data_IF_986060080496
#
_entry.id   IF_986060080496
#
_cell.length_a   1.000
_cell.length_b   1.000
_cell.length_c   1.000
_cell.angle_alpha   90.00
_cell.angle_beta   90.00
_cell.angle_gamma   90.00
#
_symmetry.space_group_name_H-M   'P 1'
#
loop_
_entity.id
_entity.type
_entity.pdbx_description
1 polymer ?
#
# COMPACT_ATOMS: atom_id res chain seq x y z
N UNK A 1 18.01 5.03 23.97
CA UNK A 1 16.39 5.46 23.60
C UNK A 1 16.44 4.99 22.07
N UNK A 2 15.53 3.77 22.46
CA UNK A 2 15.12 3.70 21.02
C UNK A 2 14.13 4.59 20.47
N UNK A 3 14.38 5.22 19.31
CA UNK A 3 13.10 5.61 18.55
C UNK A 3 12.22 4.75 18.14
N UNK A 4 10.92 4.71 18.75
CA UNK A 4 9.95 3.88 18.39
C UNK A 4 9.39 4.85 17.39
N UNK A 5 9.38 4.12 16.17
CA UNK A 5 8.55 5.02 15.24
C UNK A 5 7.33 4.58 14.69
N UNK A 6 6.77 4.97 15.79
CA UNK A 6 5.31 4.39 16.03
C UNK A 6 3.81 4.62 14.65
N UNK A 7 4.77 4.12 14.13
CA UNK A 7 4.26 4.42 12.22
C UNK A 7 3.47 3.01 11.67
N UNK A 8 4.53 1.72 12.33
CA UNK A 8 4.49 0.63 11.88
C UNK A 8 4.82 -0.18 13.57
N UNK A 9 3.52 -0.80 13.96
CA UNK A 9 3.55 -1.41 15.10
C UNK A 9 3.20 -3.07 14.56
N UNK A 10 3.64 -3.53 15.40
CA UNK A 10 3.08 -5.63 15.27
C UNK A 10 2.77 -6.25 16.87
N UNK A 11 1.63 -6.69 16.58
CA UNK A 11 1.31 -7.27 17.87
C UNK A 11 1.70 -9.17 17.39
N UNK A 12 2.54 -8.98 18.60
CA UNK A 12 2.91 -10.57 17.81
C UNK A 12 1.77 -11.60 18.23
N UNK A 13 1.54 -12.86 18.12
CA UNK A 13 0.67 -13.81 18.20
C UNK A 13 0.81 -14.23 19.54
N UNK A 14 -0.61 -14.60 19.96
CA UNK A 14 -0.72 -14.57 21.26
C UNK A 14 -1.08 -16.16 21.67
N UNK A 15 -1.31 -17.12 20.09
CA UNK A 15 -1.37 -18.34 19.72
C UNK A 15 -0.96 -18.52 18.86
N UNK A 16 -0.57 -19.65 18.11
CA UNK A 16 -0.31 -20.05 16.65
C UNK A 16 -1.29 -20.28 15.66
N UNK A 17 -3.10 -20.13 16.50
CA UNK A 17 -4.18 -19.88 16.01
C UNK A 17 -4.06 -18.37 15.37
N UNK A 18 -3.94 -17.61 16.19
CA UNK A 18 -4.30 -16.15 15.93
C UNK A 18 -3.45 -15.56 15.35
N UNK A 19 -4.14 -14.69 14.39
CA UNK A 19 -3.45 -13.53 12.95
C UNK A 19 -2.23 -12.69 14.18
N UNK A 20 -1.16 -12.44 13.38
CA UNK A 20 -0.18 -11.38 13.72
C UNK A 20 -0.88 -10.39 13.15
N UNK A 21 -0.68 -9.08 13.87
CA UNK A 21 -1.12 -7.94 13.44
C UNK A 21 -0.41 -6.98 12.76
N UNK A 22 0.19 -6.59 11.66
CA UNK A 22 0.83 -5.35 10.98
C UNK A 22 -0.57 -4.05 10.57
N UNK A 23 0.22 -2.94 11.19
CA UNK A 23 -0.26 -1.71 11.43
C UNK A 23 0.21 -0.77 10.73
N UNK A 24 -0.57 -0.42 9.21
CA UNK A 24 0.16 0.54 8.24
C UNK A 24 -0.27 2.19 8.35
N UNK A 25 -0.27 3.14 9.59
CA UNK A 25 -0.91 4.18 9.97
C UNK A 25 -0.20 5.29 9.34
N UNK A 26 0.64 5.22 8.31
CA UNK A 26 1.49 6.72 7.76
C UNK A 26 1.25 6.67 6.29
N UNK A 27 2.08 7.60 5.88
CA UNK A 27 2.71 8.08 4.22
C UNK A 27 3.40 6.34 4.34
N UNK A 28 3.28 5.88 2.84
CA UNK A 28 3.82 5.00 2.37
C UNK A 28 5.51 5.38 1.86
N UNK A 29 6.46 5.47 2.00
CA UNK A 29 7.94 5.55 1.95
C UNK A 29 8.30 6.81 2.58
N UNK A 30 9.80 7.63 2.28
CA UNK A 30 9.55 9.06 2.59
C UNK A 30 8.77 9.77 1.70
N UNK A 31 8.27 10.92 2.31
CA UNK A 31 7.71 12.09 1.56
C UNK A 31 8.82 13.60 1.00
N UNK A 32 8.29 13.81 0.21
CA UNK A 32 9.31 14.89 -0.99
C UNK A 32 10.41 16.09 0.12
N UNK A 33 10.14 15.97 1.63
CA UNK A 33 10.36 17.06 2.64
C UNK A 33 11.26 16.37 3.75
N UNK A 34 11.74 14.84 3.38
CA UNK A 34 12.37 14.12 4.08
C UNK A 34 11.88 13.83 5.29
N UNK A 35 10.13 13.57 5.37
CA UNK A 35 9.76 12.95 6.07
C UNK A 35 9.41 11.80 6.56
N UNK A 36 9.80 10.46 7.50
CA UNK A 36 9.80 9.48 7.37
C UNK A 36 8.54 8.45 7.38
N UNK A 37 7.95 8.09 6.59
CA UNK A 37 7.13 7.07 6.38
C UNK A 37 7.38 6.14 6.31
N UNK A 38 6.36 4.90 5.99
CA UNK A 38 6.52 3.11 6.02
C UNK A 38 7.22 3.34 4.63
N UNK A 39 8.68 2.82 4.74
CA UNK A 39 9.37 2.02 3.70
C UNK A 39 8.94 0.78 3.46
N UNK A 40 8.94 -0.19 2.23
CA UNK A 40 9.25 -0.89 1.98
C UNK A 40 10.06 -1.46 2.76
N UNK A 41 11.32 -1.20 2.72
CA UNK A 41 12.19 -1.94 3.80
C UNK A 41 11.96 -2.24 5.04
N UNK A 42 11.30 -1.21 5.91
CA UNK A 42 10.77 -1.01 7.46
C UNK A 42 9.97 -2.18 7.40
N UNK A 43 8.54 -2.42 5.94
CA UNK A 43 7.89 -3.44 6.05
C UNK A 43 8.49 -4.87 5.95
N UNK A 44 9.19 -4.95 5.06
CA UNK A 44 9.79 -6.44 5.26
C UNK A 44 10.12 -6.59 6.46
N UNK A 45 11.06 -5.79 7.39
CA UNK A 45 11.63 -6.30 8.63
C UNK A 45 10.81 -6.61 9.15
N UNK A 46 9.51 -5.84 9.76
CA UNK A 46 8.24 -6.02 10.73
C UNK A 46 7.38 -7.27 10.12
N UNK A 47 7.23 -7.80 8.01
CA UNK A 47 6.61 -9.07 8.01
C UNK A 47 7.54 -9.81 8.40
N UNK A 48 8.91 -9.86 8.55
CA UNK A 48 9.92 -11.27 9.11
C UNK A 48 9.79 -11.49 10.76
N UNK A 49 9.75 -10.14 11.46
CA UNK A 49 9.20 -10.82 12.83
C UNK A 49 7.98 -11.43 13.27
N UNK A 50 6.86 -11.35 12.30
CA UNK A 50 5.64 -11.74 12.83
C UNK A 50 5.40 -13.09 12.22
N UNK A 51 5.95 -13.51 11.37
CA UNK A 51 6.48 -15.04 11.22
C UNK A 51 5.55 -15.76 10.23
N UNK A 52 5.37 -16.69 9.82
CA UNK A 52 4.70 -17.70 8.64
C UNK A 52 3.38 -17.76 8.80
N UNK A 53 2.59 -17.61 9.73
CA UNK A 53 0.79 -18.10 10.21
C UNK A 53 0.34 -16.64 9.36
N UNK A 54 -1.11 -16.91 9.87
CA UNK A 54 -1.96 -15.95 9.52
C UNK A 54 -1.62 -14.08 9.62
N UNK A 55 -2.13 -13.30 8.66
CA UNK A 55 -1.62 -11.66 9.12
C UNK A 55 -2.53 -11.33 8.73
N UNK A 56 -2.93 -10.24 9.95
CA UNK A 56 -3.92 -9.16 9.39
C UNK A 56 -3.00 -7.73 8.87
N UNK A 57 -3.76 -7.17 8.20
CA UNK A 57 -2.85 -5.87 7.76
C UNK A 57 -4.07 -4.50 8.27
N UNK A 58 -3.78 -3.65 9.33
CA UNK A 58 -4.59 -2.70 9.79
C UNK A 58 -3.87 -1.72 8.60
N UNK A 59 -5.08 -0.66 8.03
CA UNK A 59 -4.29 0.46 6.81
C UNK A 59 -5.13 1.57 7.35
N UNK A 60 -4.17 2.30 7.88
CA UNK A 60 -4.90 4.21 8.15
C UNK A 60 -3.84 4.68 6.88
N UNK A 61 -4.08 4.79 5.82
CA UNK A 61 -2.91 5.92 5.20
C UNK A 61 -3.49 6.55 3.80
N UNK A 62 -3.33 7.58 3.74
CA UNK A 62 -2.88 8.55 2.18
C UNK A 62 -2.70 8.15 1.48
N UNK A 63 -1.15 6.95 1.55
CA UNK A 63 -0.68 6.69 0.34
C UNK A 63 0.65 7.20 0.55
N UNK A 64 1.54 7.34 -0.83
CA UNK A 64 2.49 7.89 -1.09
C UNK A 64 3.27 7.34 -1.76
N UNK A 65 5.10 6.79 -2.20
CA UNK A 65 5.84 6.18 -2.76
C UNK A 65 5.37 4.60 -3.46
N UNK A 66 5.02 5.16 -4.52
CA UNK A 66 4.23 3.97 -5.61
C UNK A 66 5.37 2.79 -5.29
N UNK A 67 6.44 2.83 -5.71
CA UNK A 67 7.52 1.98 -5.90
C UNK A 67 7.63 1.39 -4.65
N UNK A 68 7.43 1.76 -3.31
CA UNK A 68 7.33 1.10 -1.92
C UNK A 68 6.19 0.35 -1.99
N UNK A 69 5.17 1.04 -1.82
CA UNK A 69 3.85 0.56 -2.46
C UNK A 69 3.53 -0.93 -2.90
N UNK A 70 3.75 -0.80 -3.77
CA UNK A 70 3.85 -2.00 -5.27
C UNK A 70 4.82 -3.27 -3.96
N UNK A 71 6.26 -2.65 -3.48
CA UNK A 71 7.00 -3.80 -3.51
C UNK A 71 6.09 -4.42 -1.65
N UNK A 72 5.11 -3.88 -1.05
CA UNK A 72 4.85 -3.52 0.18
C UNK A 72 3.03 -4.81 -0.83
N UNK A 73 2.53 -4.36 -1.55
CA UNK A 73 2.08 -5.14 -2.33
C UNK A 73 2.07 -6.73 -2.62
N UNK A 74 3.24 -7.05 -3.53
CA UNK A 74 4.05 -7.96 -3.97
C UNK A 74 4.67 -8.86 -2.43
N UNK A 75 5.00 -8.30 -1.43
CA UNK A 75 5.51 -9.08 -0.41
C UNK A 75 4.46 -9.40 0.68
N UNK A 76 3.19 -9.02 0.69
CA UNK A 76 1.69 -9.58 1.45
C UNK A 76 0.80 -11.00 -0.08
N UNK A 77 1.05 -10.60 -1.19
CA UNK A 77 0.88 -11.49 -2.50
C UNK A 77 1.76 -12.76 -2.46
N UNK A 78 2.92 -12.49 -1.96
CA UNK A 78 3.35 -14.15 -2.22
C UNK A 78 3.97 -14.47 -0.75
N UNK A 79 3.13 -13.86 0.41
CA UNK A 79 3.08 -15.14 1.55
C UNK A 79 2.06 -16.59 1.02
N UNK A 80 2.60 -17.48 1.66
CA UNK A 80 2.07 -18.98 1.96
C UNK A 80 0.72 -18.88 2.83
N UNK A 81 0.46 -18.20 4.00
CA UNK A 81 -0.45 -18.10 4.71
C UNK A 81 -1.31 -17.20 4.27
N UNK A 82 -2.98 -17.48 4.59
CA UNK A 82 -4.02 -16.11 4.59
C UNK A 82 -3.24 -14.32 5.12
N UNK A 83 -3.80 -13.25 4.14
CA UNK A 83 -3.43 -12.13 4.79
C UNK A 83 -4.85 -11.66 4.79
N UNK A 84 -5.87 -11.22 5.66
CA UNK A 84 -6.58 -10.09 5.96
C UNK A 84 -6.52 -8.86 6.00
N UNK A 85 -6.57 -7.83 5.15
CA UNK A 85 -6.07 -6.45 4.88
C UNK A 85 -7.75 -5.87 5.46
N UNK A 86 -7.54 -4.92 6.47
CA UNK A 86 -8.53 -4.25 7.21
C UNK A 86 -8.24 -2.54 7.03
N UNK A 87 -8.98 -1.99 6.69
CA UNK A 87 -9.17 -0.85 6.31
C UNK A 87 -9.87 -0.23 7.40
N UNK A 88 -9.05 0.55 8.81
CA UNK A 88 -9.99 1.27 9.91
C UNK A 88 -10.21 2.50 9.85
N UNK A 89 -9.66 3.58 8.74
CA UNK A 89 -9.68 4.63 8.51
C UNK A 89 -9.80 4.55 7.13
N UNK A 90 -8.56 5.14 6.72
CA UNK A 90 -8.72 5.27 5.25
C UNK A 90 -7.60 4.65 4.51
N UNK A 91 -7.75 3.95 3.32
CA UNK A 91 -6.36 3.55 2.38
C UNK A 91 -6.38 4.37 1.17
N UNK A 92 -5.50 5.28 0.62
CA UNK A 92 -5.92 6.36 -0.09
C UNK A 92 -4.54 6.13 -1.21
N UNK A 93 -4.70 5.86 -2.36
CA UNK A 93 -3.97 6.49 -3.53
C UNK A 93 -3.11 4.73 -3.05
N UNK A 94 -1.58 5.05 -3.50
CA UNK A 94 -0.94 3.22 -3.25
C UNK A 94 -1.41 2.59 -2.19
N UNK A 95 -1.93 3.42 -0.77
CA UNK A 95 -2.66 2.41 0.26
C UNK A 95 -3.62 1.59 -0.04
N UNK A 96 -4.31 1.93 -0.94
CA UNK A 96 -5.51 1.42 -1.67
C UNK A 96 -5.13 0.05 -2.08
N UNK A 97 -3.96 -0.17 -3.01
CA UNK A 97 -3.21 -0.95 -3.68
C UNK A 97 -2.67 -1.92 -2.71
N UNK A 98 -2.24 -1.45 -2.00
CA UNK A 98 -1.46 -2.47 -0.76
C UNK A 98 -3.01 -3.08 0.11
N UNK A 99 -3.82 -2.58 0.29
CA UNK A 99 -5.27 -3.26 0.70
C UNK A 99 -5.89 -4.07 -0.54
N UNK A 100 -5.31 -4.15 -1.27
CA UNK A 100 -6.09 -5.51 -2.38
C UNK A 100 -5.19 -6.39 -2.31
N UNK A 101 -3.84 -6.43 -1.58
CA UNK A 101 -3.34 -7.66 -1.35
C UNK A 101 -3.66 -8.75 -0.50
N UNK A 102 -4.93 -8.58 0.13
CA UNK A 102 -5.33 -9.34 0.96
C UNK A 102 -6.17 -10.14 0.33
N UNK A 103 -6.25 -11.40 0.67
CA UNK A 103 -7.13 -12.43 0.26
C UNK A 103 -8.54 -12.29 0.65
N UNK A 104 -8.62 -11.68 1.67
CA UNK A 104 -9.84 -11.16 2.18
C UNK A 104 -9.27 -9.61 2.49
N UNK A 105 -10.78 -8.90 2.35
CA UNK A 105 -10.70 -7.26 2.43
C UNK A 105 -12.05 -6.97 3.15
N UNK A 106 -11.34 -5.82 4.65
CA UNK A 106 -12.55 -5.76 5.75
C UNK A 106 -12.05 -4.26 5.31
N UNK A 107 -13.37 -3.96 5.43
CA UNK A 107 -13.76 -2.39 5.85
C UNK A 107 -14.56 -1.71 6.79
N UNK A 108 -13.80 -0.89 7.73
CA UNK A 108 -14.63 -0.05 9.05
C UNK A 108 -15.55 0.23 8.48
N UNK A 109 -16.87 0.26 9.21
CA UNK A 109 -18.23 1.43 8.80
C UNK A 109 -18.09 2.91 8.39
N UNK A 110 -17.38 3.47 8.78
CA UNK A 110 -16.81 4.81 9.21
C UNK A 110 -15.17 4.80 8.40
N UNK A 111 -14.87 3.99 7.08
CA UNK A 111 -13.40 3.56 6.80
C UNK A 111 -13.56 4.20 5.00
N UNK A 112 -12.66 4.85 4.47
CA UNK A 112 -12.52 5.57 3.16
C UNK A 112 -11.72 4.67 2.09
N UNK A 113 -12.26 4.31 1.03
CA UNK A 113 -11.23 3.91 -0.01
C UNK A 113 -11.38 4.79 -1.41
N UNK A 114 -9.99 5.49 -1.76
CA UNK A 114 -9.70 6.27 -2.66
C UNK A 114 -8.49 5.75 -3.54
N UNK A 115 -9.23 5.79 -5.08
CA UNK A 115 -7.81 5.90 -6.05
C UNK A 115 -8.36 6.84 -6.83
N UNK A 116 -6.87 7.04 -7.09
CA UNK A 116 -6.82 8.64 -8.29
C UNK A 116 -5.01 7.78 -9.12
N UNK A 117 -5.04 8.54 -10.27
CA UNK A 117 -4.07 8.67 -11.06
C UNK A 117 -2.98 8.94 -10.40
N UNK A 118 -1.46 8.33 -10.13
CA UNK A 118 0.27 8.54 -10.34
C UNK A 118 -0.09 10.20 -10.61
N UNK A 119 0.45 11.01 -9.19
CA UNK A 119 1.22 12.21 -9.76
C UNK A 119 2.51 12.21 -9.46
N UNK A 120 3.59 13.14 -9.63
CA UNK A 120 4.71 13.12 -9.75
C UNK A 120 4.99 14.92 -9.64
N UNK A 121 6.29 15.00 -9.46
CA UNK A 121 7.03 16.23 -9.54
C UNK A 121 8.52 16.31 -10.53
N UNK A 122 8.62 17.22 -11.55
CA UNK A 122 10.01 17.44 -12.10
C UNK A 122 9.94 18.87 -12.36
N UNK A 123 11.62 18.78 -12.61
CA UNK A 123 11.95 20.66 -12.72
C UNK A 123 13.20 20.11 -14.06
N UNK A 124 13.06 20.42 -15.43
CA UNK A 124 14.13 20.53 -15.95
C UNK A 124 14.20 21.10 -17.37
N UNK A 125 14.05 19.84 -18.24
CA UNK A 125 14.11 19.96 -19.71
C UNK A 125 12.57 19.55 -20.01
N UNK A 126 12.28 20.06 -21.59
CA UNK A 126 10.90 19.26 -22.22
C UNK A 126 11.11 18.03 -22.40
N UNK A 127 12.00 17.47 -22.74
CA UNK A 127 12.72 15.70 -22.39
C UNK A 127 12.39 15.29 -21.25
N UNK A 128 12.78 16.06 -19.81
CA UNK A 128 12.62 15.33 -18.42
C UNK A 128 11.37 15.10 -18.38
N UNK A 129 10.58 16.32 -18.79
CA UNK A 129 9.04 16.40 -18.59
C UNK A 129 7.91 15.44 -19.10
N UNK A 130 8.48 15.11 -20.64
CA UNK A 130 8.16 13.97 -21.17
C UNK A 130 8.76 12.18 -20.84
N UNK A 131 9.56 12.66 -20.09
CA UNK A 131 9.90 11.12 -19.47
C UNK A 131 9.23 11.16 -18.01
N UNK A 132 8.85 12.26 -17.13
CA UNK A 132 8.13 12.11 -16.40
C UNK A 132 6.63 11.58 -16.22
N UNK A 133 5.78 12.15 -17.40
CA UNK A 133 5.00 12.10 -17.80
C UNK A 133 4.64 10.34 -18.21
N UNK A 134 5.39 9.85 -19.25
CA UNK A 134 5.81 8.40 -19.75
C UNK A 134 6.15 7.56 -18.67
N UNK A 135 6.29 7.73 -17.33
CA UNK A 135 6.50 7.34 -16.24
C UNK A 135 5.12 7.06 -15.58
N UNK A 136 4.92 8.23 -15.62
CA UNK A 136 3.21 8.35 -14.88
C UNK A 136 2.19 7.52 -15.51
N UNK A 137 2.22 7.81 -16.94
CA UNK A 137 0.91 6.30 -17.65
C UNK A 137 1.76 5.16 -17.33
N UNK A 138 3.01 4.47 -17.28
CA UNK A 138 3.49 3.34 -17.34
C UNK A 138 2.78 2.97 -15.66
N UNK A 139 3.13 3.39 -14.64
CA UNK A 139 2.55 3.48 -13.32
C UNK A 139 1.28 3.52 -13.45
N UNK A 140 0.37 4.21 -14.01
CA UNK A 140 -1.49 4.24 -13.67
C UNK A 140 -1.64 3.20 -14.72
N UNK A 141 -1.40 2.48 -15.50
CA UNK A 141 -1.34 1.23 -16.74
C UNK A 141 -1.15 0.15 -15.27
N UNK A 142 0.05 0.11 -15.05
CA UNK A 142 0.21 -0.98 -13.43
C UNK A 142 -0.97 -1.15 -12.06
N UNK A 143 -1.83 -0.22 -12.03
CA UNK A 143 -2.20 0.27 -10.58
C UNK A 143 -3.58 -0.10 -11.46
N UNK A 144 -3.88 0.40 -12.44
CA UNK A 144 -5.60 0.05 -13.34
C UNK A 144 -5.41 -1.58 -13.61
N UNK A 145 -4.38 -2.30 -13.84
CA UNK A 145 -4.19 -3.09 -13.82
C UNK A 145 -4.51 -4.22 -12.43
N UNK A 146 -4.14 -3.80 -11.46
CA UNK A 146 -4.53 -4.54 -10.07
C UNK A 146 -5.71 -4.03 -9.71
N UNK A 147 -6.50 -3.10 -9.84
CA UNK A 147 -7.56 -2.59 -9.70
C UNK A 147 -8.61 -4.01 -10.57
N UNK A 148 -8.59 -3.96 -11.70
CA UNK A 148 -9.23 -4.39 -12.71
C UNK A 148 -9.35 -5.98 -12.47
N UNK A 149 -7.97 -6.79 -11.70
CA UNK A 149 -8.32 -7.78 -11.20
C UNK A 149 -8.91 -8.12 -10.33
N UNK A 150 -8.80 -6.93 -9.04
CA UNK A 150 -9.42 -7.21 -8.17
C UNK A 150 -10.98 -6.91 -8.10
N UNK A 151 -11.23 -6.29 -9.00
CA UNK A 151 -12.80 -5.82 -9.06
C UNK A 151 -14.31 -6.56 -10.18
N UNK A 152 -12.99 -7.10 -10.90
CA UNK A 152 -14.03 -7.15 -12.53
C UNK A 152 -14.08 -6.43 -13.39
N UNK A 153 -13.79 -5.32 -13.33
CA UNK A 153 -14.17 -3.76 -13.64
C UNK A 153 -13.21 -3.90 -15.09
N UNK A 154 -13.61 -3.36 -15.56
CA UNK A 154 -12.61 -3.31 -17.19
C UNK A 154 -11.81 -1.85 -16.70
N UNK A 155 -10.75 -2.20 -17.56
CA UNK A 155 -9.93 -1.10 -17.33
C UNK A 155 -9.86 0.58 -17.90
N UNK A 156 -11.11 0.43 -19.12
CA UNK A 156 -12.15 1.59 -18.78
C UNK A 156 -12.61 2.54 -17.84
N UNK A 157 -13.04 1.54 -17.39
CA UNK A 157 -14.12 1.53 -15.71
C UNK A 157 -13.37 2.12 -14.46
N UNK A 158 -12.18 1.33 -14.45
CA UNK A 158 -11.05 2.03 -13.20
C UNK A 158 -10.68 3.33 -13.80
N UNK A 159 -9.99 3.21 -15.22
CA UNK A 159 -9.21 4.50 -14.90
C UNK A 159 -10.43 5.73 -15.32
N UNK A 160 -11.79 5.74 -15.59
CA UNK A 160 -12.40 7.03 -15.47
C UNK A 160 -12.66 7.23 -14.00
N UNK A 161 -12.66 6.23 -13.33
CA UNK A 161 -12.44 6.32 -11.36
C UNK A 161 -11.25 6.89 -10.79
N UNK A 162 -10.13 6.57 -11.70
CA UNK A 162 -8.79 7.33 -11.17
C UNK A 162 -9.10 9.15 -11.43
N UNK A 163 -9.36 9.20 -12.04
CA UNK A 163 -9.68 11.01 -13.12
C UNK A 163 -10.67 11.56 -12.07
#
# INVERSE_FOLDING_TARGET
MTKVTNWLSYSPRASVHEPAVLQIFDQIGEDWFGGSGISAKAFSDALQSVGPGPLVVEINSPGGNVWDGLAIYNMLRGRQAPVTTRVVGIAASIASIIALAGDSIEMAEASLFMIHDPSGMVAGTSDDMRKMANALDQHAEILAGIYTKRTGKTSAQIRAAMT
#
